data_IF_144092314916
#
_entry.id   IF_144092314916
#
_cell.length_a   1.000
_cell.length_b   1.000
_cell.length_c   1.000
_cell.angle_alpha   90.00
_cell.angle_beta   90.00
_cell.angle_gamma   90.00
#
_symmetry.space_group_name_H-M   'P 1'
#
loop_
_entity.id
_entity.type
_entity.pdbx_description
1 polymer ?
#
# COMPACT_ATOMS: atom_id res chain seq x y z
N UNK A 1 -11.14 -21.38 8.26
CA UNK A 1 -11.15 -20.29 8.98
C UNK A 1 -9.46 -19.81 9.41
N UNK A 2 -8.91 -20.46 9.91
CA UNK A 2 -7.39 -19.95 10.15
C UNK A 2 -6.90 -20.98 9.09
N UNK A 3 -6.33 -21.04 8.49
CA UNK A 3 -5.98 -22.13 7.35
C UNK A 3 -5.69 -20.58 6.42
N UNK A 4 -7.19 -19.90 5.72
CA UNK A 4 -7.33 -18.87 5.33
C UNK A 4 -6.36 -17.59 6.34
N UNK A 5 -6.64 -17.24 7.43
CA UNK A 5 -5.33 -15.87 8.50
C UNK A 5 -4.16 -16.30 7.87
N UNK A 6 -3.88 -17.79 8.00
CA UNK A 6 -2.83 -18.22 8.13
C UNK A 6 -1.68 -17.57 6.76
N UNK A 7 -2.62 -18.10 5.90
CA UNK A 7 -2.19 -17.92 4.05
C UNK A 7 -2.60 -16.64 3.52
N UNK A 8 -3.16 -15.83 4.14
CA UNK A 8 -3.20 -13.88 4.05
C UNK A 8 -2.03 -13.86 4.72
N UNK A 9 -2.19 -13.82 5.93
CA UNK A 9 -0.64 -13.18 6.64
C UNK A 9 0.57 -13.65 6.12
N UNK A 10 0.89 -15.05 5.47
CA UNK A 10 1.87 -15.57 4.69
C UNK A 10 2.41 -14.45 3.73
N UNK A 11 1.29 -14.16 3.12
CA UNK A 11 1.10 -13.63 1.91
C UNK A 11 1.05 -12.08 1.60
N UNK A 12 0.44 -11.30 2.66
CA UNK A 12 0.52 -9.40 2.43
C UNK A 12 1.54 -9.27 3.53
N UNK A 13 1.56 -10.12 5.40
CA UNK A 13 2.24 -9.48 6.07
C UNK A 13 3.81 -9.37 6.14
N UNK A 14 4.11 -11.20 5.81
CA UNK A 14 5.09 -12.16 6.03
C UNK A 14 6.13 -10.80 4.91
N UNK A 15 5.52 -11.00 3.70
CA UNK A 15 6.52 -10.17 2.91
C UNK A 15 6.63 -8.91 2.80
N UNK A 16 5.98 -7.78 3.53
CA UNK A 16 5.93 -6.82 3.83
C UNK A 16 6.57 -6.32 4.97
N UNK A 17 6.99 -7.62 6.41
CA UNK A 17 8.03 -7.32 7.26
C UNK A 17 9.13 -7.53 6.87
N UNK A 18 9.73 -8.10 6.18
CA UNK A 18 10.59 -8.83 5.61
C UNK A 18 11.12 -7.74 4.34
N UNK A 19 10.10 -6.96 3.54
CA UNK A 19 10.73 -5.79 2.97
C UNK A 19 10.93 -4.61 4.13
N UNK A 20 10.06 -4.17 5.38
CA UNK A 20 10.66 -3.58 6.02
C UNK A 20 12.01 -3.83 6.76
N UNK A 21 12.22 -4.88 7.12
CA UNK A 21 13.18 -5.70 7.65
C UNK A 21 14.80 -5.16 7.29
N UNK A 22 14.88 -5.09 5.84
CA UNK A 22 15.86 -5.01 5.11
C UNK A 22 16.66 -3.54 4.57
N UNK A 23 15.04 -2.50 4.82
CA UNK A 23 15.42 -0.71 4.68
C UNK A 23 16.43 -0.52 5.70
N UNK A 24 16.32 -0.66 7.18
CA UNK A 24 17.19 0.05 8.16
C UNK A 24 19.24 -0.20 7.41
N UNK A 25 19.01 -1.57 6.44
CA UNK A 25 20.92 -1.67 6.16
C UNK A 25 20.65 -1.55 4.56
N UNK A 26 19.76 -1.67 3.74
CA UNK A 26 19.85 -1.34 2.53
C UNK A 26 19.33 -0.18 1.82
N UNK A 27 18.20 0.43 2.29
CA UNK A 27 17.91 1.39 2.20
C UNK A 27 18.54 2.99 2.19
N UNK A 28 18.97 3.63 1.30
CA UNK A 28 19.47 5.11 1.24
C UNK A 28 18.28 6.34 2.22
N UNK A 29 19.08 7.16 3.17
CA UNK A 29 18.55 8.59 3.64
C UNK A 29 17.34 9.10 2.25
N UNK A 30 16.18 9.16 2.45
CA UNK A 30 15.20 9.61 1.28
C UNK A 30 14.69 8.77 0.39
N UNK A 31 14.75 7.54 1.06
CA UNK A 31 14.74 6.04 0.56
C UNK A 31 13.29 6.43 0.30
N UNK A 32 12.61 5.57 -0.55
CA UNK A 32 10.79 4.76 -0.52
C UNK A 32 11.04 3.36 -0.30
N UNK A 33 9.64 3.13 0.69
CA UNK A 33 9.27 1.84 0.95
C UNK A 33 8.15 1.56 0.64
N UNK A 34 7.20 0.57 -0.20
CA UNK A 34 6.19 1.05 -0.92
C UNK A 34 5.30 -0.31 -0.44
N UNK A 35 4.38 -0.28 0.29
CA UNK A 35 3.62 -1.68 0.62
C UNK A 35 2.47 -1.48 -0.24
N UNK A 36 1.71 -3.03 -0.27
CA UNK A 36 0.69 -3.32 -1.09
C UNK A 36 -0.40 -3.42 -0.19
N UNK A 37 -1.63 -2.42 0.12
CA UNK A 37 -2.62 -2.62 0.53
C UNK A 37 -3.65 -3.00 -0.07
N UNK A 38 -4.79 -2.39 0.71
CA UNK A 38 -6.20 -2.61 -0.01
C UNK A 38 -7.48 -1.83 0.84
N UNK A 39 -8.36 -0.51 -0.12
CA UNK A 39 -8.96 0.33 0.67
C UNK A 39 -10.16 -0.58 0.83
N UNK A 40 -10.26 -1.89 1.12
CA UNK A 40 -11.06 -2.46 1.98
C UNK A 40 -11.41 -3.09 3.06
N UNK A 41 -9.62 -2.95 3.52
CA UNK A 41 -8.97 -3.23 4.36
C UNK A 41 -9.48 -1.71 5.85
N UNK A 42 -9.47 -0.85 5.22
CA UNK A 42 -10.36 0.41 5.74
C UNK A 42 -11.43 0.60 7.01
N UNK A 43 -12.54 -0.87 6.05
CA UNK A 43 -14.27 -1.05 6.71
C UNK A 43 -14.17 -2.43 6.80
N UNK A 44 -14.85 -3.01 7.36
CA UNK A 44 -15.91 -3.89 7.79
C UNK A 44 -15.30 -4.88 6.97
N UNK A 45 -14.98 -6.32 6.76
CA UNK A 45 -14.93 -7.05 5.53
C UNK A 45 -15.86 -8.51 6.23
N UNK A 46 -16.83 -8.90 6.28
CA UNK A 46 -17.34 -9.59 6.88
C UNK A 46 -17.04 -11.21 6.39
N UNK A 47 -17.24 -10.75 4.54
CA UNK A 47 -17.22 -11.75 3.61
C UNK A 47 -15.79 -12.08 3.41
N UNK A 48 -14.45 -11.72 4.06
CA UNK A 48 -13.04 -11.87 3.33
C UNK A 48 -12.60 -11.42 4.34
N UNK A 49 -12.97 -11.77 6.08
CA UNK A 49 -12.06 -11.39 6.77
C UNK A 49 -10.53 -11.24 7.29
N UNK A 50 -10.08 -12.84 6.70
CA UNK A 50 -8.53 -12.88 6.32
C UNK A 50 -7.50 -11.93 6.15
N UNK A 51 -8.72 -11.60 4.52
CA UNK A 51 -7.43 -10.87 3.65
C UNK A 51 -7.71 -9.13 4.51
N UNK A 52 -8.93 -9.01 4.81
CA UNK A 52 -9.29 -8.02 6.01
C UNK A 52 -8.13 -7.65 6.89
N UNK A 53 -7.90 -8.83 7.95
CA UNK A 53 -6.90 -8.69 9.00
C UNK A 53 -5.53 -8.35 8.41
N UNK A 54 -4.96 -9.11 6.90
CA UNK A 54 -3.47 -9.23 6.66
C UNK A 54 -3.49 -7.82 6.27
N UNK A 55 -4.65 -7.31 5.73
CA UNK A 55 -4.13 -5.98 4.37
C UNK A 55 -4.40 -5.09 6.10
N UNK A 56 -5.35 -4.57 6.50
CA UNK A 56 -5.11 -3.46 7.67
C UNK A 56 -3.93 -3.79 8.74
N UNK A 57 -3.40 -4.83 8.73
CA UNK A 57 -2.09 -4.72 9.31
C UNK A 57 -0.90 -4.19 8.84
N UNK A 58 -0.93 -4.92 7.51
CA UNK A 58 -0.32 -3.73 6.56
C UNK A 58 -0.12 -2.39 6.52
N UNK A 59 -1.50 -2.03 6.77
CA UNK A 59 -1.61 -0.42 6.72
C UNK A 59 -0.99 0.28 8.29
N UNK A 60 -1.32 -0.45 9.46
CA UNK A 60 -0.55 -0.20 10.68
C UNK A 60 0.86 -0.35 10.32
N UNK A 61 1.71 -1.06 9.90
CA UNK A 61 2.86 -1.30 9.73
C UNK A 61 3.37 -0.15 8.97
N UNK A 62 2.58 0.66 7.62
CA UNK A 62 3.04 1.50 6.95
C UNK A 62 2.79 2.64 7.56
N UNK A 63 2.24 3.26 8.31
CA UNK A 63 2.24 4.34 9.50
C UNK A 63 3.36 3.87 10.73
N UNK A 64 3.19 3.31 11.44
CA UNK A 64 4.22 2.88 12.64
C UNK A 64 5.90 2.81 11.81
N UNK A 65 5.86 2.53 10.38
CA UNK A 65 7.26 2.67 10.12
C UNK A 65 7.27 4.32 9.30
N UNK A 66 6.55 5.03 9.33
CA UNK A 66 6.63 6.70 9.21
C UNK A 66 6.75 7.07 9.80
N UNK A 67 6.86 6.91 10.83
CA UNK A 67 7.36 7.40 12.28
C UNK A 67 8.53 7.35 13.51
N UNK A 68 9.08 8.51 13.86
CA UNK A 68 10.10 8.71 14.70
C UNK A 68 10.35 7.29 15.69
N UNK A 69 11.83 6.63 15.80
CA UNK A 69 11.56 5.49 16.15
C UNK A 69 11.29 3.96 15.41
N UNK A 70 11.01 4.06 14.44
CA UNK A 70 10.80 2.81 13.76
C UNK A 70 11.82 2.25 13.23
N UNK A 71 12.96 2.73 13.35
CA UNK A 71 14.55 2.20 12.92
C UNK A 71 14.51 2.42 11.30
N UNK A 72 13.44 2.85 10.18
CA UNK A 72 13.84 3.33 9.63
C UNK A 72 14.84 4.45 8.99
N UNK A 73 15.87 4.75 7.71
CA UNK A 73 16.55 5.47 7.40
C UNK A 73 15.85 6.78 7.78
N UNK A 74 16.52 7.93 7.97
CA UNK A 74 15.88 9.04 7.95
C UNK A 74 15.68 9.74 6.64
N UNK A 75 14.45 10.68 6.61
CA UNK A 75 13.64 10.79 5.47
C UNK A 75 13.05 9.92 4.54
N UNK A 76 13.02 8.72 5.12
CA UNK A 76 12.36 7.42 4.51
C UNK A 76 10.68 7.64 4.49
N UNK A 77 10.35 7.55 3.15
CA UNK A 77 8.77 7.53 2.41
C UNK A 77 8.43 6.00 2.34
N UNK A 78 7.81 5.97 3.68
CA UNK A 78 6.69 5.08 3.26
C UNK A 78 5.40 5.14 2.98
N UNK A 79 5.07 3.94 2.47
CA UNK A 79 3.35 4.41 2.10
C UNK A 79 2.72 2.84 1.25
N UNK A 80 1.39 2.74 1.57
CA UNK A 80 0.58 1.98 0.65
C UNK A 80 -0.42 2.23 -0.23
N UNK A 81 0.15 1.24 -1.45
CA UNK A 81 -1.08 1.61 -2.45
C UNK A 81 -2.40 0.23 -2.12
N UNK A 82 -3.00 1.21 -3.01
CA UNK A 82 -4.78 0.37 -3.35
C UNK A 82 -4.20 -1.03 -4.05
N UNK A 83 -5.75 -1.68 -4.49
CA UNK A 83 -6.19 -2.29 -5.62
C UNK A 83 -5.23 -1.90 -6.41
N UNK A 84 -4.50 -2.93 -7.48
CA UNK A 84 -3.52 -2.44 -8.31
C UNK A 84 -4.66 -3.02 -10.19
N UNK A 85 -4.72 -2.16 -10.88
CA UNK A 85 -5.69 -2.75 -12.18
C UNK A 85 -4.50 -3.24 -13.38
N UNK A 86 -4.26 -4.94 -12.51
CA UNK A 86 -3.71 -5.97 -13.30
C UNK A 86 -4.45 -6.83 -13.75
N UNK A 87 -3.95 -7.54 -15.08
CA UNK A 87 -4.87 -8.58 -15.48
C UNK A 87 -5.09 -9.83 -14.75
N UNK A 88 -4.80 -10.08 -14.01
CA UNK A 88 -5.30 -11.34 -12.19
C UNK A 88 -6.17 -10.68 -11.62
N UNK A 89 -5.98 -8.80 -11.19
CA UNK A 89 -6.89 -8.61 -10.35
C UNK A 89 -8.50 -8.65 -11.19
N UNK A 90 -8.53 -8.24 -12.64
CA UNK A 90 -9.53 -7.86 -13.70
C UNK A 90 -9.91 -9.49 -13.53
N UNK A 91 -9.27 -10.49 -13.57
CA UNK A 91 -9.80 -12.07 -13.90
C UNK A 91 -10.30 -12.26 -12.74
N UNK A 92 -9.91 -12.01 -11.13
CA UNK A 92 -10.35 -12.51 -10.34
C UNK A 92 -12.06 -11.74 -9.82
N UNK A 93 -11.84 -10.27 -10.48
CA UNK A 93 -12.66 -9.50 -9.78
C UNK A 93 -13.63 -8.78 -11.35
N UNK A 94 -13.97 -9.78 -11.82
CA UNK A 94 -14.67 -9.16 -12.96
C UNK A 94 -15.76 -8.45 -12.74
N UNK A 95 -16.52 -8.04 -11.68
CA UNK A 95 -17.93 -7.37 -11.52
C UNK A 95 -17.35 -5.75 -10.83
N UNK A 96 -15.66 -5.80 -10.30
CA UNK A 96 -15.51 -5.05 -9.18
C UNK A 96 -15.44 -3.77 -10.14
N UNK A 97 -16.19 -2.19 -9.42
CA UNK A 97 -15.86 -0.86 -9.53
C UNK A 97 -14.02 -0.69 -9.92
N UNK A 98 -13.96 -0.54 -11.20
CA UNK A 98 -12.30 -0.34 -11.44
C UNK A 98 -11.74 1.15 -11.64
N UNK A 99 -12.86 2.11 -11.05
CA UNK A 99 -13.12 3.13 -10.89
C UNK A 99 -11.76 3.87 -9.95
N UNK A 100 -11.83 2.57 -8.66
CA UNK A 100 -10.56 3.01 -7.77
C UNK A 100 -9.66 2.54 -7.95
N UNK A 101 -9.29 1.53 -8.63
CA UNK A 101 -8.03 0.81 -8.98
C UNK A 101 -6.91 1.65 -9.00
N UNK A 102 -5.66 1.30 -8.79
CA UNK A 102 -4.57 2.15 -9.37
C UNK A 102 -4.61 1.71 -10.11
N UNK A 103 -4.10 2.61 -11.94
CA UNK A 103 -3.59 2.59 -13.24
C UNK A 103 -1.81 2.08 -12.48
N UNK A 104 -1.25 1.36 -12.99
CA UNK A 104 0.30 0.95 -12.63
C UNK A 104 1.19 1.73 -13.51
N UNK A 105 0.15 3.07 -14.30
CA UNK A 105 1.14 4.02 -15.03
C UNK A 105 1.43 4.94 -14.16
N UNK A 106 0.13 5.20 -13.43
CA UNK A 106 0.34 6.37 -12.32
C UNK A 106 1.34 5.91 -11.19
N UNK A 107 0.69 4.39 -10.59
CA UNK A 107 1.72 4.02 -9.78
C UNK A 107 3.07 4.56 -9.81
N UNK A 108 4.01 4.27 -11.26
CA UNK A 108 4.88 4.18 -11.54
C UNK A 108 5.58 5.65 -11.62
N UNK A 109 4.39 6.53 -11.84
CA UNK A 109 4.74 7.89 -11.73
C UNK A 109 4.72 8.63 -10.80
N UNK A 110 4.19 8.53 -9.54
CA UNK A 110 4.19 8.29 -8.18
C UNK A 110 5.42 7.56 -7.48
N UNK A 111 6.03 6.82 -7.36
CA UNK A 111 7.24 6.47 -7.24
C UNK A 111 8.60 7.18 -7.98
N UNK A 112 8.42 7.44 -9.26
CA UNK A 112 9.59 8.25 -10.10
C UNK A 112 9.52 9.98 -9.64
N UNK A 113 8.29 10.54 -9.33
CA UNK A 113 8.41 11.69 -8.95
C UNK A 113 8.84 11.85 -7.32
N UNK A 114 8.47 10.82 -6.48
CA UNK A 114 8.96 10.53 -4.91
C UNK A 114 10.63 10.48 -5.24
N UNK A 115 11.51 9.62 -5.98
CA UNK A 115 12.72 9.18 -6.03
C UNK A 115 12.97 10.48 -5.92
N UNK A 116 13.06 11.51 -7.11
CA UNK A 116 13.19 12.81 -7.88
C UNK A 116 12.68 14.06 -6.57
N UNK A 117 12.69 13.63 -5.45
CA UNK A 117 12.25 14.74 -4.28
C UNK A 117 11.12 15.32 -4.22
N UNK A 118 10.25 15.05 -5.00
CA UNK A 118 8.92 15.66 -5.61
C UNK A 118 7.99 15.26 -3.94
N UNK A 119 7.53 15.94 -3.45
CA UNK A 119 7.31 16.12 -1.59
C UNK A 119 5.65 15.74 -1.67
N UNK A 120 5.01 14.83 -1.95
CA UNK A 120 3.60 14.38 -1.68
C UNK A 120 3.72 12.81 -2.08
N UNK A 121 2.21 12.45 -1.50
CA UNK A 121 1.88 12.59 -0.14
C UNK A 121 2.61 12.70 1.20
N UNK A 122 2.30 12.79 1.94
CA UNK A 122 3.21 12.27 3.72
C UNK A 122 3.17 11.07 4.02
N UNK A 123 4.54 10.67 4.56
CA UNK A 123 4.91 9.10 4.79
C UNK A 123 3.72 8.87 5.85
N UNK A 124 3.25 7.33 5.67
CA UNK A 124 2.53 6.95 6.05
C UNK A 124 0.86 6.35 5.67
N UNK A 125 1.12 7.54 4.15
CA UNK A 125 -0.34 7.53 3.82
C UNK A 125 -0.61 6.36 3.28
N UNK A 126 -2.38 6.26 3.19
CA UNK A 126 -2.48 5.12 1.85
C UNK A 126 -2.50 5.90 0.93
N UNK A 127 -2.29 5.52 -0.51
CA UNK A 127 -2.17 6.13 -1.79
C UNK A 127 -3.66 5.70 -2.56
N UNK A 128 -4.23 6.30 -2.87
CA UNK A 128 -5.64 5.92 -3.51
C UNK A 128 -5.82 6.52 -4.74
N UNK A 129 -5.77 5.75 -5.82
CA UNK A 129 -5.73 5.91 -6.81
C UNK A 129 -7.94 6.56 -7.68
N UNK A 130 -7.96 7.74 -7.96
CA UNK A 130 -9.32 7.80 -8.26
C UNK A 130 -9.25 8.23 -10.48
N UNK A 131 -9.88 7.33 -10.76
CA UNK A 131 -9.95 7.73 -12.23
C UNK A 131 -11.42 8.47 -12.32
N UNK A 132 -11.39 9.91 -12.52
CA UNK A 132 -12.67 10.43 -12.85
C UNK A 132 -12.72 11.22 -14.22
N UNK A 133 -13.50 10.96 -15.54
CA UNK A 133 -13.51 11.74 -16.65
C UNK A 133 -12.48 11.35 -17.08
N UNK A 134 -11.23 10.18 -17.34
CA UNK A 134 -10.48 9.99 -18.09
C UNK A 134 -8.93 10.31 -17.56
N UNK A 135 -8.66 10.98 -16.35
CA UNK A 135 -7.76 11.79 -15.28
C UNK A 135 -7.72 11.15 -13.81
N UNK A 136 -6.52 9.97 -14.20
CA UNK A 136 -6.22 9.56 -12.33
C UNK A 136 -5.79 11.16 -11.71
N UNK A 137 -6.47 11.19 -10.68
CA UNK A 137 -6.41 11.82 -9.57
C UNK A 137 -5.60 11.12 -8.14
N UNK A 138 -4.75 11.81 -7.49
CA UNK A 138 -4.54 10.70 -6.74
C UNK A 138 -5.27 11.45 -5.22
N UNK A 139 -5.28 10.66 -3.62
CA UNK A 139 -6.20 10.87 -2.62
C UNK A 139 -5.30 10.36 -1.60
N UNK A 140 -4.95 10.73 -0.64
CA UNK A 140 -4.63 10.19 0.18
C UNK A 140 -5.12 10.59 1.71
N UNK A 141 -5.37 9.13 1.97
CA UNK A 141 -6.38 9.07 3.65
C UNK A 141 -4.95 9.11 4.61
N UNK A 142 -4.88 10.37 5.43
CA UNK A 142 -4.42 10.56 6.06
C UNK A 142 -4.92 9.62 7.97
N UNK A 143 -6.18 10.10 7.65
CA UNK A 143 -7.00 9.70 8.72
C UNK A 143 -7.20 8.35 8.69
N UNK A 144 -6.92 7.54 7.85
CA UNK A 144 -7.20 6.02 7.98
C UNK A 144 -6.15 5.20 9.08
#
# INVERSE_FOLDING_TARGET
FIDSIDTALKQSVWSSAIAASICPTFLRPGGLLGLTGSIFALKETPRMISYGMSKSAVYHMTKSLSKPGSGMPVDTFTFAINILDTPNNRKMMPKADRSTWSPLESVAEVLLLRTRGICWPKSGSLIKFTSKDGKTEYCYDDSA
#
